data_IF_817882343002
#
_entry.id   IF_817882343002
#
_cell.length_a   1.000
_cell.length_b   1.000
_cell.length_c   1.000
_cell.angle_alpha   90.00
_cell.angle_beta   90.00
_cell.angle_gamma   90.00
#
_symmetry.space_group_name_H-M   'P 1'
#
loop_
_entity.id
_entity.type
_entity.pdbx_description
1 polymer ?
#
# COMPACT_ATOMS: atom_id res chain seq x y z
N UNK A 1 14.77 2.46 11.15
CA UNK A 1 13.25 1.24 11.09
C UNK A 1 13.85 0.17 11.43
N UNK A 2 12.92 -0.69 11.92
CA UNK A 2 13.23 -2.41 12.39
C UNK A 2 12.01 -2.95 11.93
N UNK A 3 12.21 -3.97 12.49
CA UNK A 3 11.30 -4.95 12.31
C UNK A 3 10.38 -4.75 13.51
N UNK A 4 8.34 -4.91 13.21
CA UNK A 4 7.68 -4.59 13.31
C UNK A 4 7.48 -3.00 13.87
N UNK A 5 8.21 -2.47 13.23
CA UNK A 5 7.52 -0.68 12.98
C UNK A 5 6.87 -0.84 11.73
N UNK A 6 5.67 0.41 12.55
CA UNK A 6 4.18 1.08 11.08
C UNK A 6 4.96 1.71 10.70
N UNK A 7 4.75 1.51 9.19
CA UNK A 7 5.23 2.67 8.47
C UNK A 7 3.95 3.39 7.41
N UNK A 8 4.17 4.06 6.68
CA UNK A 8 3.20 4.79 5.75
C UNK A 8 3.73 5.18 4.53
N UNK A 9 3.33 5.04 3.18
CA UNK A 9 3.80 5.03 1.96
C UNK A 9 3.58 6.20 1.84
N UNK A 10 4.81 7.24 1.40
CA UNK A 10 4.70 8.79 1.05
C UNK A 10 4.57 9.09 -0.04
N UNK A 11 4.88 8.05 -1.16
CA UNK A 11 4.66 8.56 -2.44
C UNK A 11 3.66 7.55 -2.96
N UNK A 12 3.40 7.50 -4.46
CA UNK A 12 2.58 7.17 -5.44
C UNK A 12 3.73 6.82 -6.75
N UNK A 13 3.96 5.46 -6.57
CA UNK A 13 4.81 4.43 -7.56
C UNK A 13 4.04 3.62 -8.60
N UNK A 14 4.26 3.03 -9.96
CA UNK A 14 3.78 2.37 -10.69
C UNK A 14 4.10 0.96 -9.98
N UNK A 15 5.34 0.51 -9.74
CA UNK A 15 6.36 -0.66 -8.67
C UNK A 15 5.33 -0.62 -7.87
N UNK A 16 4.66 -0.18 -7.03
CA UNK A 16 3.88 -0.30 -5.78
C UNK A 16 2.75 -0.91 -6.11
N UNK A 17 1.90 0.11 -7.31
CA UNK A 17 0.32 0.45 -7.76
C UNK A 17 0.20 -1.03 -7.84
N UNK A 18 0.75 -1.65 -8.80
CA UNK A 18 1.17 -2.85 -9.60
C UNK A 18 0.69 -4.24 -8.28
N UNK A 19 0.88 -4.07 -7.50
CA UNK A 19 0.46 -4.63 -5.86
C UNK A 19 -0.91 -4.51 -5.50
N UNK A 20 -0.97 -3.15 -5.87
CA UNK A 20 -2.42 -2.61 -4.93
C UNK A 20 -1.85 -1.44 -3.87
N UNK A 21 -0.69 -1.59 -3.75
CA UNK A 21 0.05 -0.73 -2.76
C UNK A 21 -0.19 1.16 -3.49
N UNK A 22 -0.92 1.92 -2.68
CA UNK A 22 -0.83 3.43 -3.06
C UNK A 22 0.06 3.85 -2.09
N UNK A 23 -0.03 5.45 -2.33
CA UNK A 23 0.44 6.67 -1.28
C UNK A 23 -1.06 6.55 -0.60
N UNK A 24 0.10 6.40 0.61
CA UNK A 24 -0.84 6.92 2.24
C UNK A 24 -1.26 5.35 2.40
N UNK A 25 -1.39 4.66 2.35
CA UNK A 25 -1.40 3.50 2.69
C UNK A 25 0.03 2.59 3.92
N UNK A 26 -0.99 2.02 5.03
CA UNK A 26 0.08 1.92 6.03
C UNK A 26 0.07 0.26 6.14
N UNK A 27 1.27 0.14 6.85
CA UNK A 27 1.88 -1.20 6.66
C UNK A 27 2.53 -1.52 7.94
N UNK A 28 3.31 -2.67 8.13
CA UNK A 28 4.92 -2.85 9.42
C UNK A 28 5.55 -3.70 8.82
N UNK A 29 6.67 -3.62 9.16
CA UNK A 29 8.04 -4.34 8.72
C UNK A 29 8.28 -5.57 8.82
N UNK A 30 7.92 -6.29 8.48
CA UNK A 30 7.55 -8.40 8.91
C UNK A 30 8.63 -8.76 8.60
N UNK A 31 9.93 -8.55 8.30
CA UNK A 31 11.24 -9.05 8.12
C UNK A 31 12.21 -7.77 8.54
N UNK A 32 13.42 -8.57 9.71
CA UNK A 32 14.10 -7.80 10.25
C UNK A 32 15.35 -7.62 9.34
N UNK A 33 15.53 -7.84 7.92
CA UNK A 33 16.86 -7.23 6.74
C UNK A 33 16.02 -6.48 5.93
N UNK A 34 17.51 -5.44 6.16
CA UNK A 34 17.43 -4.56 5.12
C UNK A 34 18.23 -4.78 4.19
N UNK A 35 17.37 -5.18 2.85
CA UNK A 35 18.24 -4.86 1.83
C UNK A 35 17.94 -4.23 0.45
N UNK A 36 19.33 -3.96 -0.02
CA UNK A 36 19.62 -2.73 -1.00
C UNK A 36 18.87 -1.49 -0.86
N UNK A 37 18.42 -0.66 0.71
CA UNK A 37 17.76 0.16 0.93
C UNK A 37 16.24 0.02 1.12
N UNK A 38 15.77 -1.41 0.47
CA UNK A 38 14.61 -1.81 1.28
C UNK A 38 13.93 -2.39 2.20
N UNK A 39 13.06 -2.41 2.96
CA UNK A 39 11.95 -3.32 4.08
C UNK A 39 10.97 -4.03 3.50
N UNK A 40 11.01 -5.18 3.58
CA UNK A 40 9.83 -6.22 3.62
C UNK A 40 8.63 -5.67 4.04
N UNK A 41 7.35 -5.21 3.68
CA UNK A 41 6.72 -4.79 4.70
C UNK A 41 4.92 -5.05 4.26
N UNK A 42 4.00 -5.34 5.19
CA UNK A 42 3.36 -6.40 5.09
C UNK A 42 2.14 -5.59 4.93
N UNK A 43 1.04 -5.21 4.49
CA UNK A 43 -0.39 -3.77 4.15
C UNK A 43 -1.05 -4.86 4.01
N UNK A 44 -2.15 -5.05 5.46
CA UNK A 44 -3.14 -5.62 5.59
C UNK A 44 -4.65 -4.67 5.60
N UNK A 45 -5.61 -5.48 5.85
CA UNK A 45 -6.73 -4.80 5.62
C UNK A 45 -8.18 -5.77 6.23
N UNK A 46 -8.94 -5.10 6.74
CA UNK A 46 -9.99 -5.22 7.67
C UNK A 46 -10.98 -5.94 6.81
N UNK A 47 -12.04 -6.75 7.72
CA UNK A 47 -12.51 -7.53 7.08
C UNK A 47 -12.37 -8.57 5.75
N UNK A 48 -11.24 -8.68 5.14
CA UNK A 48 -10.84 -9.40 4.39
C UNK A 48 -10.05 -10.49 5.05
N UNK A 49 -9.48 -11.66 4.69
CA UNK A 49 -8.76 -12.81 5.09
C UNK A 49 -7.21 -12.83 4.72
N UNK A 50 -7.34 -12.03 3.00
CA UNK A 50 -5.79 -11.52 2.65
C UNK A 50 -5.83 -10.34 2.93
N UNK A 51 -4.53 -10.31 3.00
CA UNK A 51 -3.45 -8.98 2.83
C UNK A 51 -3.61 -8.62 1.96
N UNK A 52 -3.46 -7.14 1.59
CA UNK A 52 -3.77 -6.17 0.37
C UNK A 52 -1.95 -7.23 -0.60
N UNK A 53 -1.21 -6.85 0.15
CA UNK A 53 0.14 -7.44 -0.47
C UNK A 53 1.36 -7.30 0.80
N UNK A 54 2.20 -8.36 0.36
CA UNK A 54 3.81 -7.65 1.43
C UNK A 54 4.40 -7.59 0.07
N UNK A 55 5.44 -6.41 -0.19
CA UNK A 55 6.32 -6.29 -0.92
C UNK A 55 7.53 -5.54 -0.25
N UNK A 56 8.74 -5.36 -1.18
CA UNK A 56 9.69 -4.76 -0.55
C UNK A 56 9.67 -3.40 -1.25
N UNK A 57 9.82 -2.50 -0.14
CA UNK A 57 9.55 -0.83 -0.24
C UNK A 57 11.01 -0.10 -0.10
N UNK A 58 11.27 0.68 -0.99
CA UNK A 58 12.31 1.57 -0.30
C UNK A 58 12.45 2.53 0.99
N UNK A 59 13.30 2.42 1.88
CA UNK A 59 12.93 2.89 3.06
C UNK A 59 12.87 4.77 2.94
N UNK A 60 13.21 5.54 1.73
CA UNK A 60 12.84 6.30 1.66
C UNK A 60 11.57 6.67 0.98
N UNK A 61 10.75 5.73 0.23
CA UNK A 61 9.08 5.84 0.61
C UNK A 61 7.96 5.56 1.35
N UNK A 62 8.62 5.28 2.72
CA UNK A 62 8.27 5.38 3.74
C UNK A 62 8.38 6.20 4.88
N UNK A 63 7.09 6.60 5.89
CA UNK A 63 7.62 7.65 6.94
C UNK A 63 7.45 6.24 8.14
N UNK A 64 7.85 6.16 9.59
CA UNK A 64 7.70 5.52 10.62
C UNK A 64 6.65 6.50 11.29
N UNK A 65 5.57 5.31 11.65
CA UNK A 65 4.24 6.01 12.24
C UNK A 65 4.00 5.11 13.52
N UNK A 66 3.31 5.69 14.82
CA UNK A 66 3.20 5.03 16.19
C UNK A 66 2.25 3.98 15.95
N UNK A 67 0.92 3.89 15.00
CA UNK A 67 0.22 2.99 15.11
C UNK A 67 -0.29 3.04 13.73
N UNK A 68 -0.79 1.42 13.21
CA UNK A 68 -1.01 1.07 11.70
C UNK A 68 -2.66 0.91 11.96
N UNK A 69 -3.46 1.32 11.18
CA UNK A 69 -4.85 1.59 11.04
C UNK A 69 -4.97 0.48 9.32
N UNK A 70 -5.59 -0.54 9.56
CA UNK A 70 -5.70 -1.15 8.53
C UNK A 70 -7.19 -0.59 7.59
N UNK A 71 -8.16 0.21 8.60
CA UNK A 71 -9.53 0.46 7.70
C UNK A 71 -8.73 2.05 6.38
N UNK A 72 -7.45 2.38 6.76
CA UNK A 72 -6.79 3.52 6.01
C UNK A 72 -6.63 2.35 4.62
N UNK A 73 -6.03 2.00 4.49
CA UNK A 73 -5.61 0.70 3.04
C UNK A 73 -6.92 0.03 2.55
N UNK A 74 -8.36 -0.08 3.56
CA UNK A 74 -9.62 -0.57 2.25
C UNK A 74 -10.00 0.52 1.91
N UNK A 75 -9.82 1.86 2.44
CA UNK A 75 -10.39 2.68 2.24
C UNK A 75 -9.87 3.42 0.84
N UNK A 76 -8.46 3.77 1.12
CA UNK A 76 -7.49 3.84 -0.42
C UNK A 76 -7.62 2.65 -1.80
N UNK A 77 -7.46 1.45 -1.06
CA UNK A 77 -8.35 0.71 -2.39
C UNK A 77 -9.67 0.63 -2.82
N UNK A 78 -10.82 0.92 -2.52
CA UNK A 78 -11.91 1.39 -2.33
C UNK A 78 -11.72 2.69 -3.59
N UNK A 79 -11.07 3.58 -3.33
CA UNK A 79 -11.03 5.11 -4.15
C UNK A 79 -10.37 4.84 -5.60
N UNK A 80 -9.28 4.16 -5.25
CA UNK A 80 -8.50 3.39 -6.55
C UNK A 80 -9.21 2.23 -7.59
N UNK A 81 -9.82 1.92 -7.47
CA UNK A 81 -11.48 0.92 -7.82
C UNK A 81 -12.26 1.39 -8.72
N UNK A 82 -13.01 2.39 -7.45
CA UNK A 82 -14.09 3.22 -7.92
C UNK A 82 -13.61 4.05 -9.13
N UNK A 83 -12.14 4.88 -9.36
CA UNK A 83 -11.45 5.46 -9.82
C UNK A 83 -11.25 4.42 -11.29
N UNK A 84 -11.12 2.98 -11.27
CA UNK A 84 -11.05 2.80 -12.52
C UNK A 84 -12.08 2.32 -13.52
N UNK A 85 -13.17 2.08 -11.94
CA UNK A 85 -14.70 1.85 -12.62
C UNK A 85 -15.35 2.90 -13.11
N UNK A 86 -14.36 4.13 -13.05
CA UNK A 86 -15.05 5.78 -13.71
C UNK A 86 -14.46 5.63 -14.74
N UNK A 87 -13.21 5.58 -15.10
CA UNK A 87 -11.86 5.10 -16.39
C UNK A 87 -12.92 4.52 -17.17
N UNK A 88 -13.37 3.25 -16.71
CA UNK A 88 -13.93 2.30 -18.02
C UNK A 88 -14.65 3.16 -18.37
N UNK A 89 -16.01 3.48 -17.50
CA UNK A 89 -17.56 4.15 -18.03
C UNK A 89 -17.31 4.94 -19.21
N UNK A 90 -15.77 5.89 -18.70
CA UNK A 90 -15.71 6.83 -19.77
C UNK A 90 -15.28 6.54 -20.96
N UNK A 91 -14.72 5.62 -20.98
CA UNK A 91 -14.13 4.77 -21.98
C UNK A 91 -14.73 4.25 -22.93
N UNK A 92 -16.14 3.37 -22.48
CA UNK A 92 -17.96 3.11 -22.81
C UNK A 92 -18.20 4.01 -23.39
N UNK A 93 -18.00 5.43 -23.36
CA UNK A 93 -19.34 6.54 -23.32
C UNK A 93 -18.51 7.04 -25.07
N UNK A 94 -16.76 6.62 -24.73
CA UNK A 94 -16.41 7.56 -25.88
C UNK A 94 -16.21 6.47 -27.30
N UNK A 95 -17.07 5.09 -27.16
CA UNK A 95 -16.98 4.83 -28.29
C UNK A 95 -18.48 4.97 -28.99
#
# INVERSE_FOLDING_TARGET
>A
MKEMDCVEVIVEKKIYAKDGVHKGMQGWICDPEFVRGTWLVNFPQCGENEDIATISVKEEDLKQIDVMYAAVNERIKAQFEKAEQASGDLSAYQV
#
